data_IF_545005355613
#
_entry.id   IF_545005355613
#
_cell.length_a   1.000
_cell.length_b   1.000
_cell.length_c   1.000
_cell.angle_alpha   90.00
_cell.angle_beta   90.00
_cell.angle_gamma   90.00
#
_symmetry.space_group_name_H-M   'P 1'
#
loop_
_entity.id
_entity.type
_entity.pdbx_description
1 polymer ?
#
# COMPACT_ATOMS: atom_id res chain seq x y z
N UNK A 1 -22.46 -4.29 -7.65
CA UNK A 1 -22.04 -3.37 -7.59
C UNK A 1 -20.46 -2.96 -6.81
N UNK A 2 -19.64 -2.35 -6.83
CA UNK A 2 -18.22 -2.27 -6.29
C UNK A 2 -18.14 -1.32 -6.21
N UNK A 3 -17.19 -0.70 -5.08
CA UNK A 3 -16.83 0.47 -4.46
C UNK A 3 -15.68 0.99 -5.19
N UNK A 4 -15.52 2.15 -5.22
CA UNK A 4 -14.32 3.02 -5.87
C UNK A 4 -13.74 3.98 -5.00
N UNK A 5 -12.11 4.18 -4.91
CA UNK A 5 -11.55 5.40 -4.67
C UNK A 5 -11.72 6.73 -5.08
N UNK A 6 -11.67 7.89 -4.89
CA UNK A 6 -11.52 9.25 -4.21
C UNK A 6 -10.46 10.07 -4.06
N UNK A 7 -9.21 10.18 -5.23
CA UNK A 7 -7.92 10.85 -4.69
C UNK A 7 -7.62 12.50 -5.02
N UNK A 8 -8.13 12.81 -4.09
CA UNK A 8 -8.25 14.27 -4.52
C UNK A 8 -8.95 15.18 -5.16
N UNK A 9 -10.15 14.23 -5.82
CA UNK A 9 -10.54 13.96 -7.35
C UNK A 9 -10.79 13.73 -8.43
N UNK A 10 -9.67 12.47 -8.41
CA UNK A 10 -9.34 11.68 -9.15
C UNK A 10 -9.80 10.71 -8.64
N UNK A 11 -10.18 9.57 -9.51
CA UNK A 11 -10.43 8.18 -9.50
C UNK A 11 -9.53 7.01 -9.43
N UNK A 12 -9.87 5.95 -8.72
CA UNK A 12 -9.38 4.91 -8.97
C UNK A 12 -9.99 4.13 -8.61
N UNK A 13 -10.01 2.42 -8.92
CA UNK A 13 -10.90 1.54 -8.89
C UNK A 13 -10.01 -0.14 -8.17
N UNK A 14 -8.78 0.54 -8.28
CA UNK A 14 -7.96 -0.63 -7.88
C UNK A 14 -7.53 -0.15 -6.62
N UNK A 15 -6.40 0.39 -7.00
CA UNK A 15 -5.35 0.97 -5.79
C UNK A 15 -4.52 2.20 -6.01
N UNK A 16 -4.58 2.76 -5.31
CA UNK A 16 -3.82 4.13 -4.86
C UNK A 16 -2.68 3.83 -3.73
N UNK A 17 -1.43 3.97 -4.02
CA UNK A 17 0.24 3.80 -3.88
C UNK A 17 1.15 4.58 -3.97
N UNK A 18 1.93 4.64 -2.40
CA UNK A 18 3.22 5.61 -3.01
C UNK A 18 4.32 4.73 -2.57
N UNK A 19 5.34 5.63 -2.70
CA UNK A 19 6.79 5.00 -2.05
C UNK A 19 7.40 3.62 -2.63
N UNK A 20 8.02 3.05 -2.04
CA UNK A 20 8.99 1.85 -2.93
C UNK A 20 8.12 0.59 -3.54
N UNK A 21 8.35 0.52 -4.72
CA UNK A 21 7.51 -0.13 -6.01
C UNK A 21 6.92 0.28 -6.83
N UNK A 22 6.38 1.46 -6.19
CA UNK A 22 5.56 2.68 -7.43
C UNK A 22 6.17 2.77 -8.67
N UNK A 23 7.84 2.83 -8.43
CA UNK A 23 8.38 3.09 -9.42
C UNK A 23 8.64 2.10 -10.51
N UNK A 24 8.83 0.84 -9.98
CA UNK A 24 9.15 -0.50 -10.47
C UNK A 24 7.96 -0.37 -11.61
N UNK A 25 7.22 0.13 -12.14
CA UNK A 25 5.67 -0.74 -13.55
C UNK A 25 6.17 0.02 -14.23
N UNK A 26 7.63 0.18 -14.37
CA UNK A 26 8.05 1.29 -15.70
C UNK A 26 9.49 0.18 -16.45
N UNK A 27 9.82 -0.19 -15.29
CA UNK A 27 11.75 -0.48 -15.62
C UNK A 27 12.29 -2.00 -14.66
N UNK A 28 11.07 -2.95 -14.61
CA UNK A 28 11.42 -3.95 -14.18
C UNK A 28 11.83 -5.24 -14.85
N UNK A 29 13.33 -5.79 -15.20
CA UNK A 29 13.16 -6.93 -15.21
C UNK A 29 12.47 -8.16 -14.76
N UNK A 30 12.10 -9.14 -15.26
CA UNK A 30 11.50 -10.56 -15.15
C UNK A 30 12.17 -11.80 -14.36
N UNK A 31 13.30 -11.40 -13.47
CA UNK A 31 13.67 -12.89 -12.63
C UNK A 31 13.48 -12.57 -11.49
N UNK A 32 11.98 -12.38 -11.20
CA UNK A 32 11.43 -12.45 -9.41
C UNK A 32 10.42 -13.63 -9.51
N UNK A 33 10.27 -14.66 -9.81
CA UNK A 33 9.65 -15.92 -9.93
C UNK A 33 10.29 -16.83 -9.41
N UNK A 34 11.38 -16.79 -8.69
CA UNK A 34 12.26 -18.55 -8.16
C UNK A 34 12.31 -18.10 -7.18
N UNK A 35 11.82 -19.60 -6.04
CA UNK A 35 11.76 -19.88 -4.59
C UNK A 35 13.39 -19.25 -4.23
N UNK A 36 14.22 -19.39 -4.41
CA UNK A 36 15.44 -19.36 -3.97
C UNK A 36 15.60 -17.20 -3.53
N UNK A 37 14.99 -16.66 -4.11
CA UNK A 37 14.73 -15.19 -4.20
C UNK A 37 14.91 -15.02 -2.69
N UNK A 38 13.83 -15.51 -1.83
CA UNK A 38 13.61 -14.81 -0.39
C UNK A 38 14.81 -14.05 0.20
N UNK A 39 16.14 -14.84 0.50
CA UNK A 39 17.07 -14.27 1.33
C UNK A 39 18.14 -13.48 0.57
N UNK A 40 18.31 -13.78 -0.39
CA UNK A 40 18.70 -13.16 -1.35
C UNK A 40 18.35 -11.85 -1.53
N UNK A 41 16.97 -11.64 -2.06
CA UNK A 41 16.30 -10.16 -2.03
C UNK A 41 16.47 -9.68 -0.15
N UNK A 42 16.36 -10.44 0.64
CA UNK A 42 16.75 -9.40 1.76
C UNK A 42 18.12 -8.92 2.05
N UNK A 43 18.52 -9.46 1.55
CA UNK A 43 20.47 -9.41 1.81
C UNK A 43 20.58 -8.12 1.10
N UNK A 44 19.91 -8.46 -0.19
CA UNK A 44 20.39 -7.41 -1.33
C UNK A 44 19.44 -6.09 -0.83
N UNK A 45 18.35 -5.81 -0.63
CA UNK A 45 17.55 -4.96 0.35
C UNK A 45 18.07 -4.56 1.32
N UNK A 46 18.62 -5.65 2.06
CA UNK A 46 19.81 -4.94 3.11
C UNK A 46 21.13 -3.61 3.24
N UNK A 47 21.54 -4.23 2.07
CA UNK A 47 22.30 -3.39 1.26
C UNK A 47 21.94 -2.18 1.08
N UNK A 48 21.07 -2.03 0.79
CA UNK A 48 20.13 -0.84 -0.28
C UNK A 48 19.27 0.01 0.79
N UNK A 49 18.81 -0.41 1.85
CA UNK A 49 18.24 0.33 3.02
C UNK A 49 18.72 1.57 3.13
N UNK A 50 20.06 2.21 3.52
CA UNK A 50 20.26 3.57 3.16
C UNK A 50 19.74 4.63 1.75
N UNK A 51 19.86 3.62 0.88
CA UNK A 51 18.74 4.64 -0.27
C UNK A 51 17.80 4.37 -0.85
N UNK A 52 16.68 3.74 -0.04
CA UNK A 52 15.33 3.50 0.25
C UNK A 52 15.01 4.96 0.50
N UNK A 53 14.38 5.21 -0.39
CA UNK A 53 13.42 6.79 -0.06
C UNK A 53 12.42 6.79 0.86
N UNK A 54 11.91 7.36 2.16
CA UNK A 54 11.02 7.30 2.85
C UNK A 54 10.39 8.66 3.00
N UNK A 55 9.03 8.48 3.24
CA UNK A 55 8.16 10.25 3.98
C UNK A 55 8.02 10.08 5.19
N UNK A 56 8.22 11.53 5.64
CA UNK A 56 7.54 11.39 6.95
C UNK A 56 6.10 11.95 6.99
N UNK A 57 5.60 10.97 7.13
CA UNK A 57 3.79 11.35 7.06
C UNK A 57 2.95 10.88 8.36
N UNK A 58 1.57 11.88 8.43
CA UNK A 58 0.75 11.59 9.07
C UNK A 58 -0.36 10.64 8.38
N UNK A 59 -0.93 9.90 8.56
CA UNK A 59 -2.00 9.70 8.10
C UNK A 59 -3.07 9.19 8.93
N UNK A 60 -4.15 10.24 8.82
CA UNK A 60 -5.33 10.17 9.63
C UNK A 60 -6.44 9.35 9.16
N UNK A 61 -7.23 8.63 9.61
CA UNK A 61 -7.95 7.73 9.22
C UNK A 61 -9.06 6.83 10.30
N UNK A 62 -10.47 6.80 10.24
CA UNK A 62 -11.41 6.34 11.11
C UNK A 62 -10.92 5.60 12.19
N UNK A 63 -10.09 5.13 12.36
CA UNK A 63 -9.64 4.32 13.74
C UNK A 63 -8.82 5.21 14.58
N UNK A 64 -7.91 6.32 14.09
CA UNK A 64 -6.88 7.06 14.76
C UNK A 64 -5.91 7.65 13.74
N UNK A 65 -4.84 8.15 13.92
CA UNK A 65 -4.03 8.40 13.42
C UNK A 65 -2.50 7.65 13.28
N UNK A 66 -1.73 7.39 12.56
CA UNK A 66 -0.36 6.77 12.35
C UNK A 66 0.38 7.74 12.07
N UNK A 67 1.72 8.03 12.99
CA UNK A 67 2.46 8.98 12.30
C UNK A 67 3.92 7.93 12.07
N UNK A 68 5.23 8.77 11.30
CA UNK A 68 6.56 8.33 11.15
C UNK A 68 6.75 8.22 9.65
N UNK A 69 8.25 7.34 9.08
CA UNK A 69 8.78 7.56 8.59
C UNK A 69 8.10 6.10 7.60
N UNK A 70 7.36 6.18 6.31
CA UNK A 70 7.47 5.33 5.88
C UNK A 70 8.23 5.11 4.46
N UNK A 71 8.14 3.69 3.57
CA UNK A 71 8.48 3.14 2.79
C UNK A 71 7.59 3.06 1.73
N UNK A 72 6.78 2.42 2.38
CA UNK A 72 5.47 2.42 1.08
C UNK A 72 4.23 2.31 2.07
N UNK A 73 3.22 3.14 0.98
CA UNK A 73 1.82 2.28 1.18
C UNK A 73 0.87 2.27 0.53
N UNK A 74 -0.11 1.71 0.35
CA UNK A 74 -1.28 1.38 -0.47
C UNK A 74 -2.48 1.13 0.18
N UNK A 75 -3.64 2.03 -0.89
CA UNK A 75 -4.95 2.01 -0.10
C UNK A 75 -5.74 1.19 -1.92
N UNK A 76 -6.87 0.33 -1.06
CA UNK A 76 -7.28 -0.56 -2.27
C UNK A 76 -8.57 -0.86 -2.22
N UNK A 77 -8.95 -1.05 -3.12
CA UNK A 77 -10.51 -2.43 -2.55
C UNK A 77 -10.46 -3.75 -3.24
N UNK A 78 -9.48 -4.69 -3.16
CA UNK A 78 -9.09 -5.44 -3.36
C UNK A 78 -8.78 -6.65 -2.72
N UNK A 79 -8.85 -7.95 -2.43
CA UNK A 79 -8.14 -9.28 -1.54
C UNK A 79 -7.09 -9.08 -1.79
N UNK A 80 -6.06 -8.87 -2.58
CA UNK A 80 -4.59 -8.72 -2.90
C UNK A 80 -4.29 -7.49 -3.67
N UNK A 81 -3.26 -6.67 -3.93
CA UNK A 81 -2.65 -6.46 -4.63
C UNK A 81 -0.78 -6.81 -5.24
N UNK A 82 -0.20 -6.80 -6.16
CA UNK A 82 0.82 -7.40 -6.18
C UNK A 82 1.20 -8.76 -5.86
N UNK A 83 0.66 -9.76 -5.29
CA UNK A 83 0.23 -10.58 -4.58
C UNK A 83 0.44 -10.95 -2.87
N UNK A 84 0.65 -9.20 -2.07
CA UNK A 84 0.41 -8.91 -1.14
C UNK A 84 -0.97 -9.12 -0.66
N UNK A 85 -1.58 -9.72 0.20
CA UNK A 85 -3.10 -10.07 0.90
C UNK A 85 -3.06 -9.15 2.12
N UNK A 86 -3.89 -8.37 1.56
CA UNK A 86 -4.05 -7.74 3.45
C UNK A 86 -4.47 -8.12 4.42
N UNK A 87 -3.88 -7.47 5.63
CA UNK A 87 -4.13 -8.28 6.54
C UNK A 87 -5.54 -8.93 7.61
N UNK A 88 -6.61 -9.03 6.40
CA UNK A 88 -7.73 -9.72 6.95
C UNK A 88 -8.09 -10.33 6.06
N UNK A 89 -7.72 -11.02 4.61
CA UNK A 89 -7.89 -11.43 3.29
C UNK A 89 -9.03 -12.34 3.26
N UNK A 90 -9.49 -13.24 4.28
CA UNK A 90 -10.57 -13.86 4.79
C UNK A 90 -11.88 -13.61 4.17
N UNK A 91 -11.87 -11.64 4.19
CA UNK A 91 -13.25 -11.24 4.29
C UNK A 91 -13.29 -9.69 3.48
N UNK A 92 -13.16 -9.89 2.22
CA UNK A 92 -12.85 -8.39 1.65
C UNK A 92 -13.84 -8.99 0.51
N UNK A 93 -15.09 -7.66 0.87
CA UNK A 93 -16.22 -7.63 0.29
C UNK A 93 -15.38 -6.09 -0.44
N UNK A 94 -16.10 -6.11 -2.28
CA UNK A 94 -15.56 -5.12 -2.64
C UNK A 94 -16.29 -3.65 -2.96
N UNK A 95 -17.83 -4.25 -1.65
CA UNK A 95 -19.06 -3.23 -1.64
C UNK A 95 -19.60 -3.19 -0.15
N UNK A 96 -18.63 -2.69 0.52
CA UNK A 96 -18.74 -2.62 2.16
C UNK A 96 -18.65 -1.77 2.40
N UNK A 97 -17.89 -0.18 1.23
CA UNK A 97 -17.59 1.09 1.95
C UNK A 97 -16.28 1.13 2.59
N UNK A 98 -15.29 0.10 2.35
CA UNK A 98 -13.86 0.58 3.15
C UNK A 98 -13.11 0.09 2.33
N UNK A 99 -11.73 0.85 2.28
CA UNK A 99 -10.38 0.26 1.63
C UNK A 99 -9.74 -0.67 2.78
N UNK A 100 -9.21 -1.54 2.41
CA UNK A 100 -7.43 -2.26 2.83
C UNK A 100 -6.70 -1.11 2.76
N UNK A 101 -5.95 -0.85 4.04
CA UNK A 101 -4.68 0.06 3.61
C UNK A 101 -3.67 -0.80 4.43
N UNK A 102 -2.67 -0.46 3.69
CA UNK A 102 -1.09 -0.94 4.21
C UNK A 102 -0.15 -0.02 4.36
N UNK A 103 0.64 0.24 5.68
CA UNK A 103 1.34 1.13 5.55
C UNK A 103 2.55 0.10 6.13
N UNK A 104 4.28 0.69 5.50
CA UNK A 104 5.29 -0.43 5.94
C UNK A 104 6.25 1.12 6.15
N UNK A 105 6.61 1.16 7.29
CA UNK A 105 7.57 1.72 7.78
C UNK A 105 8.71 1.73 7.39
N UNK A 106 9.62 2.60 7.69
CA UNK A 106 11.04 2.99 7.13
C UNK A 106 11.97 1.61 8.29
N UNK A 107 12.67 0.51 7.59
CA UNK A 107 13.19 -0.54 8.76
C UNK A 107 14.80 0.14 8.81
N UNK A 108 14.55 -0.33 10.20
CA UNK A 108 15.90 0.56 10.53
C UNK A 108 17.07 -0.35 10.66
N UNK A 109 16.47 -1.91 10.18
CA UNK A 109 17.83 -2.82 10.05
C UNK A 109 17.44 -4.04 9.20
N UNK A 110 18.40 -4.89 8.79
CA UNK A 110 17.86 -6.08 7.81
C UNK A 110 16.91 -7.06 8.78
N UNK A 111 16.72 -7.09 9.81
CA UNK A 111 16.09 -8.03 11.22
C UNK A 111 14.62 -7.47 10.51
N UNK A 112 14.68 -6.27 10.76
CA UNK A 112 13.17 -5.30 10.38
C UNK A 112 12.73 -5.69 9.49
N UNK A 113 13.55 -5.67 7.84
CA UNK A 113 13.37 -6.12 6.84
C UNK A 113 12.81 -7.01 6.56
N UNK A 114 13.74 -8.33 6.91
CA UNK A 114 13.14 -9.80 7.01
C UNK A 114 11.90 -9.80 7.34
N UNK A 115 11.49 -9.28 8.95
CA UNK A 115 10.27 -9.24 9.77
C UNK A 115 9.47 -8.69 8.86
N UNK A 116 9.13 -7.86 7.79
CA UNK A 116 8.48 -6.97 7.12
C UNK A 116 7.90 -7.82 5.79
N UNK A 117 9.07 -8.55 5.38
CA UNK A 117 9.10 -9.60 4.17
C UNK A 117 8.35 -10.72 4.67
N UNK A 118 8.31 -11.22 5.76
CA UNK A 118 8.26 -12.47 6.16
C UNK A 118 6.35 -11.93 7.03
N UNK A 119 6.24 -11.24 7.43
CA UNK A 119 5.03 -10.08 7.75
C UNK A 119 3.51 -10.75 6.67
N UNK A 120 4.41 -9.64 5.67
CA UNK A 120 3.82 -9.68 4.00
C UNK A 120 3.39 -10.90 3.27
N UNK A 121 4.43 -12.03 3.92
CA UNK A 121 4.05 -13.49 2.86
C UNK A 121 2.74 -14.11 3.51
N UNK A 122 3.08 -14.34 4.83
CA UNK A 122 2.03 -14.45 5.95
C UNK A 122 0.71 -14.18 6.22
N UNK A 123 0.47 -12.77 5.42
CA UNK A 123 -1.18 -11.75 5.79
C UNK A 123 -0.84 -11.70 7.29
N UNK A 124 0.16 -12.08 8.13
CA UNK A 124 -0.14 -11.60 9.67
C UNK A 124 1.02 -10.83 10.22
N UNK A 125 0.47 -9.30 9.74
CA UNK A 125 1.28 -8.24 10.53
C UNK A 125 1.18 -8.63 11.60
N UNK A 126 2.43 -7.82 12.61
CA UNK A 126 2.19 -7.94 13.85
C UNK A 126 1.94 -6.69 14.90
N UNK A 127 1.28 -6.24 15.38
CA UNK A 127 0.73 -5.54 16.57
C UNK A 127 1.82 -4.44 16.85
N UNK A 128 1.76 -3.11 16.35
CA UNK A 128 3.07 -2.79 16.41
C UNK A 128 4.30 -2.64 15.80
N UNK A 129 4.33 -3.51 14.67
CA UNK A 129 5.22 -3.79 13.77
C UNK A 129 5.34 -2.48 12.82
N UNK A 130 6.52 -2.91 11.91
CA UNK A 130 6.61 -2.23 10.62
C UNK A 130 5.57 -1.86 9.73
N UNK A 131 4.81 -3.29 10.10
CA UNK A 131 3.52 -3.19 8.72
C UNK A 131 2.62 -2.87 9.48
N UNK A 132 1.99 -1.56 9.37
CA UNK A 132 0.76 -1.34 10.14
C UNK A 132 -0.65 -1.76 8.96
N UNK A 133 -1.50 -2.15 9.15
CA UNK A 133 -2.79 -2.51 8.23
C UNK A 133 -4.13 -2.30 8.94
N UNK A 134 -5.20 -1.57 8.54
CA UNK A 134 -6.38 -1.28 8.70
C UNK A 134 -7.24 -1.50 7.47
N UNK A 135 -8.82 -1.23 8.09
CA UNK A 135 -9.64 -0.94 7.38
C UNK A 135 -10.06 0.62 7.09
N UNK A 136 -10.88 0.98 6.48
CA UNK A 136 -11.37 2.36 6.97
C UNK A 136 -12.13 3.15 5.25
N UNK A 137 -13.18 3.95 5.81
CA UNK A 137 -13.50 4.58 4.86
C UNK A 137 -13.30 5.89 3.85
N UNK A 138 -12.45 6.32 4.78
CA UNK A 138 -11.78 7.73 4.47
C UNK A 138 -9.85 7.85 5.14
N UNK A 139 -9.16 8.40 4.38
CA UNK A 139 -7.97 8.70 4.98
C UNK A 139 -7.34 10.09 4.26
N UNK A 140 -6.80 10.73 5.25
CA UNK A 140 -5.92 12.15 4.76
C UNK A 140 -4.31 11.80 5.47
N UNK A 141 -3.45 11.83 4.25
CA UNK A 141 -2.08 11.60 4.12
C UNK A 141 -2.06 13.06 3.79
N UNK A 142 -0.72 13.30 4.86
CA UNK A 142 0.23 14.46 4.97
C UNK A 142 1.44 14.17 5.14
N UNK A 143 2.02 14.92 3.95
CA UNK A 143 3.55 15.08 4.00
C UNK A 143 4.07 16.44 4.48
N UNK A 144 4.97 16.78 4.34
CA UNK A 144 6.38 17.91 4.56
C UNK A 144 6.47 17.97 3.26
N UNK A 145 6.94 17.27 2.27
CA UNK A 145 7.30 17.55 0.97
C UNK A 145 6.29 17.02 0.07
N UNK A 146 6.47 16.85 -1.15
CA UNK A 146 5.63 16.40 -2.03
C UNK A 146 5.99 14.97 -1.93
N UNK A 147 4.88 13.61 -2.45
CA UNK A 147 4.49 12.50 -2.42
C UNK A 147 3.79 11.99 -3.37
N UNK A 148 4.69 11.40 -4.40
CA UNK A 148 4.74 10.95 -5.88
C UNK A 148 3.13 9.52 -5.26
N UNK A 149 2.07 9.72 -6.24
CA UNK A 149 1.24 8.72 -5.98
C UNK A 149 1.37 8.18 -7.32
N UNK A 150 0.60 6.69 -7.42
CA UNK A 150 0.48 6.12 -8.55
C UNK A 150 -1.82 5.60 -8.53
N UNK A 151 -2.56 5.93 -9.32
CA UNK A 151 -3.66 5.44 -9.17
C UNK A 151 -3.99 4.67 -10.34
N UNK A 152 -4.21 3.19 -9.67
CA UNK A 152 -4.06 2.24 -10.66
C UNK A 152 -2.97 2.03 -11.92
N UNK A 153 -1.73 1.77 -11.28
CA UNK A 153 -0.68 1.78 -11.93
C UNK A 153 -0.54 3.63 -12.74
N UNK A 154 -1.12 4.36 -12.58
CA UNK A 154 -1.07 5.18 -13.63
C UNK A 154 -0.62 6.30 -12.69
N UNK A 155 0.42 7.55 -12.95
CA UNK A 155 0.57 8.69 -12.14
C UNK A 155 -0.44 9.32 -11.87
N UNK A 156 -1.08 9.45 -10.56
CA UNK A 156 -1.85 10.03 -9.78
C UNK A 156 -1.28 11.44 -9.09
N UNK A 157 -0.11 11.95 -9.17
CA UNK A 157 0.42 13.27 -8.87
C UNK A 157 1.31 13.50 -7.63
N UNK A 158 1.58 14.26 -7.48
CA UNK A 158 2.96 14.51 -5.79
C UNK A 158 1.96 15.34 -4.72
N UNK A 159 0.92 15.51 -4.46
CA UNK A 159 0.77 15.93 -3.48
C UNK A 159 0.85 15.84 -2.14
N UNK A 160 0.98 17.11 -1.19
CA UNK A 160 1.40 17.50 0.24
C UNK A 160 -0.03 16.90 0.48
N UNK A 161 -0.83 17.07 0.74
CA UNK A 161 -2.08 16.57 0.92
C UNK A 161 -2.42 15.54 0.05
N UNK A 162 -3.02 14.02 0.43
CA UNK A 162 -3.98 13.26 -0.10
C UNK A 162 -5.13 13.03 0.51
N UNK A 163 -6.52 13.39 0.12
CA UNK A 163 -7.55 12.98 0.81
C UNK A 163 -7.88 12.35 -0.20
N UNK A 164 -8.57 10.75 0.60
CA UNK A 164 -8.85 10.11 -0.18
C UNK A 164 -10.50 9.05 0.87
N UNK A 165 -11.09 8.93 -0.37
CA UNK A 165 -12.92 8.58 0.25
C UNK A 165 -12.99 7.44 -0.53
N UNK A 166 -13.63 6.38 -0.15
CA UNK A 166 -14.49 5.50 -0.40
C UNK A 166 -16.07 6.04 -0.61
N UNK A 167 -15.71 5.09 -2.35
CA UNK A 167 -17.29 5.76 -2.87
C UNK A 167 -17.97 4.69 -2.92
N UNK A 168 -18.96 4.16 -2.35
CA UNK A 168 -19.62 2.82 -1.88
C UNK A 168 -20.39 2.57 -3.47
N UNK A 169 -20.47 1.54 -3.38
CA UNK A 169 -21.63 0.57 -4.85
C UNK A 169 -21.11 1.75 -6.24
N UNK A 170 -20.82 2.75 -6.49
CA UNK A 170 -20.54 3.64 -7.20
C UNK A 170 -20.14 3.23 -8.67
N UNK A 171 -19.91 2.27 -8.93
CA UNK A 171 -19.66 0.73 -10.06
C UNK A 171 -20.25 -0.43 -10.02
N UNK A 172 -21.17 -0.01 -11.46
CA UNK A 172 -21.44 -1.69 -11.98
C UNK A 172 -20.52 -2.75 -12.46
N UNK A 173 -19.75 -3.71 -12.69
CA UNK A 173 -19.10 -4.58 -13.01
C UNK A 173 -20.28 -5.75 -13.59
N UNK A 174 -20.34 -5.31 -14.97
CA UNK A 174 -20.92 -6.21 -15.88
C UNK A 174 -20.11 -7.49 -16.50
N UNK A 175 -20.90 -8.51 -16.10
CA UNK A 175 -19.74 -9.70 -16.60
C UNK A 175 -21.22 -10.62 -17.45
N UNK A 176 -20.34 -10.88 -19.09
CA UNK A 176 -21.06 -12.19 -19.51
C UNK A 176 -21.38 -13.68 -18.77
N UNK A 177 -22.41 -14.23 -19.13
CA UNK A 177 -22.40 -15.43 -19.06
C UNK A 177 -21.61 -16.82 -19.87
#
# INVERSE_FOLDING_TARGET
PVDIGRFNGEYFIYVAAFGAFTDVAYDTPQPFKNAFGHLAYVLEGAARLPSLQSYRLRVEHDGGTEEGDFLFGMVSNTVSVGGFKGANTERVELDDGQFEVVLIRQPQNAAQLQSIVMGLMQAKPEPGGAVVAFQTTRLRVTCAGELPWTLDGEYGGAPRVAEIENLPRAVEIVYGK
#
